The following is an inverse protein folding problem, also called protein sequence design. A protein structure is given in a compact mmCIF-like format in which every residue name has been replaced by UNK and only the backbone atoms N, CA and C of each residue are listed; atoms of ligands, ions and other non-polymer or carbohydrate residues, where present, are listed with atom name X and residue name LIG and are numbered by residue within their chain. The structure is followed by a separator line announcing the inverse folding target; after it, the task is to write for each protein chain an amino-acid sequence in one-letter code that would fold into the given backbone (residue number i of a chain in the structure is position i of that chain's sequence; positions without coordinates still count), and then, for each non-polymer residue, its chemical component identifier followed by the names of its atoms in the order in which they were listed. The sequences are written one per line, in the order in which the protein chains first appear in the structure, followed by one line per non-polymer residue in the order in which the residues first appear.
data_IF_099393848191
#
_entry.id   IF_099393848191
#
_cell.length_a   1.000
_cell.length_b   1.000
_cell.length_c   1.000
_cell.angle_alpha   90.00
_cell.angle_beta   90.00
_cell.angle_gamma   90.00
#
_symmetry.space_group_name_H-M   'P 1'
#
loop_
_entity.id
_entity.type
_entity.pdbx_description
1 polymer ?
#
# COMPACT_ATOMS: atom_id res chain seq x y z
N UNK A 1 25.82 -8.54 8.72
CA UNK A 1 25.25 -7.91 7.94
C UNK A 1 23.91 -7.33 8.59
N UNK A 2 23.91 -6.44 9.23
CA UNK A 2 22.05 -6.27 9.89
C UNK A 2 21.13 -6.17 8.41
N UNK A 3 20.58 -6.85 8.19
CA UNK A 3 19.86 -6.82 7.28
C UNK A 3 18.56 -5.78 7.47
N UNK A 4 18.68 -4.35 6.69
CA UNK A 4 18.14 -3.19 6.61
C UNK A 4 16.90 -3.90 6.22
N UNK A 5 15.71 -3.39 7.30
CA UNK A 5 14.53 -3.40 6.90
C UNK A 5 14.17 -2.95 5.54
N UNK A 6 13.58 -3.40 4.66
CA UNK A 6 12.26 -3.10 3.00
C UNK A 6 12.12 -1.82 3.34
N UNK A 7 12.36 -1.10 2.79
CA UNK A 7 11.49 0.30 2.80
C UNK A 7 10.00 0.30 2.62
N UNK A 8 9.38 1.05 3.22
CA UNK A 8 8.26 1.07 3.29
C UNK A 8 7.66 1.96 2.70
N UNK A 9 6.24 2.04 1.99
CA UNK A 9 5.80 2.87 0.84
C UNK A 9 4.17 3.28 1.39
N UNK A 10 4.07 4.34 1.37
CA UNK A 10 2.77 4.51 1.54
C UNK A 10 1.38 5.09 0.30
N UNK A 11 0.51 4.30 0.43
CA UNK A 11 -0.05 4.40 -0.45
C UNK A 11 -1.69 5.15 -0.38
N UNK A 12 -1.94 6.47 -0.86
CA UNK A 12 -3.16 6.48 -0.71
C UNK A 12 -4.41 6.14 -1.32
N UNK A 13 -5.07 5.05 -0.95
CA UNK A 13 -6.47 4.35 -1.40
C UNK A 13 -7.64 5.52 -1.80
N UNK A 14 -7.29 5.74 -2.93
CA UNK A 14 -7.95 7.12 -3.44
C UNK A 14 -9.10 6.76 -3.88
N UNK A 15 -9.26 5.48 -4.62
CA UNK A 15 -10.11 4.49 -5.19
C UNK A 15 -10.96 4.17 -3.92
N UNK A 16 -10.85 4.30 -3.14
CA UNK A 16 -11.87 3.76 -2.00
C UNK A 16 -12.54 5.37 -1.35
N UNK A 17 -12.60 6.34 -1.82
CA UNK A 17 -13.19 7.56 -1.52
C UNK A 17 -14.82 7.36 -1.95
N UNK A 18 -15.58 7.51 -1.21
CA UNK A 18 -15.82 8.19 0.11
C UNK A 18 -15.35 7.25 1.09
N UNK A 19 -14.52 6.99 2.02
CA UNK A 19 -14.29 6.43 2.92
C UNK A 19 -15.76 5.88 3.93
N UNK A 20 -15.85 4.57 3.96
CA UNK A 20 -17.70 4.27 4.36
C UNK A 20 -17.32 3.13 5.86
N UNK A 21 -16.24 2.23 5.43
CA UNK A 21 -16.29 1.10 6.37
C UNK A 21 -15.26 0.50 6.74
N UNK A 22 -14.24 0.81 8.43
CA UNK A 22 -13.30 -0.10 8.11
C UNK A 22 -13.45 -1.39 8.86
N UNK A 23 -12.69 -2.53 9.05
CA UNK A 23 -13.49 -3.46 9.64
C UNK A 23 -11.63 -4.12 9.39
N UNK A 24 -11.55 -5.34 10.52
CA UNK A 24 -10.36 -6.14 10.73
C UNK A 24 -10.32 -7.30 10.90
N UNK A 25 -9.71 -8.29 10.74
CA UNK A 25 -9.50 -9.86 10.74
C UNK A 25 -8.16 -9.94 11.58
N UNK A 26 -7.85 -11.34 12.15
CA UNK A 26 -7.20 -12.00 12.83
C UNK A 26 -6.35 -10.74 13.72
N UNK A 27 -4.89 -10.64 13.76
CA UNK A 27 -4.37 -10.23 14.95
C UNK A 27 -4.25 -8.81 14.79
N UNK A 28 -5.29 -7.82 14.58
CA UNK A 28 -5.06 -6.08 13.98
C UNK A 28 -5.94 -5.82 14.98
N UNK A 29 -5.06 -4.58 15.37
CA UNK A 29 -5.92 -3.06 16.28
C UNK A 29 -6.00 -1.95 15.81
N UNK A 30 -6.41 -1.08 16.25
CA UNK A 30 -6.72 0.67 15.54
C UNK A 30 -6.25 1.24 17.16
N UNK A 31 -5.80 1.80 16.44
CA UNK A 31 -4.63 3.22 17.86
C UNK A 31 -4.84 4.34 17.55
N UNK A 32 -4.90 5.22 18.16
CA UNK A 32 -4.66 6.58 18.37
C UNK A 32 -3.37 7.06 18.49
N UNK A 33 -2.81 7.94 17.32
CA UNK A 33 -1.90 8.26 17.98
C UNK A 33 -0.90 8.68 18.95
N UNK A 34 -1.86 8.89 20.18
CA UNK A 34 -0.89 8.65 21.30
C UNK A 34 -0.72 6.77 22.07
N UNK A 35 -1.27 6.10 21.07
CA UNK A 35 -1.35 4.77 21.43
C UNK A 35 -2.60 3.85 22.12
N UNK A 36 -3.42 4.68 22.37
CA UNK A 36 -4.30 4.47 22.81
C UNK A 36 -5.36 3.38 21.80
N UNK A 37 -5.85 2.19 22.30
CA UNK A 37 -6.86 1.44 21.90
C UNK A 37 -7.85 1.95 21.25
N UNK A 38 -8.21 2.25 19.93
CA UNK A 38 -10.12 2.89 19.25
C UNK A 38 -11.09 1.84 18.45
N UNK A 39 -11.88 1.64 19.23
CA UNK A 39 -13.16 0.43 19.04
C UNK A 39 -13.18 0.16 17.81
N UNK A 40 -13.62 -0.49 16.96
CA UNK A 40 -14.09 -0.04 15.33
C UNK A 40 -15.15 0.69 15.37
N UNK A 41 -16.39 0.20 16.11
CA UNK A 41 -17.36 1.13 16.43
C UNK A 41 -17.42 2.25 16.49
N UNK A 42 -16.64 2.89 17.54
CA UNK A 42 -16.37 4.06 17.93
C UNK A 42 -15.44 4.95 16.63
N UNK A 43 -14.85 4.26 15.63
CA UNK A 43 -14.28 4.69 14.34
C UNK A 43 -14.92 4.31 13.42
N UNK A 44 -16.18 3.97 12.90
CA UNK A 44 -16.86 3.63 12.14
C UNK A 44 -17.61 5.23 12.42
N UNK A 45 -18.05 5.40 13.43
CA UNK A 45 -18.87 6.33 13.90
C UNK A 45 -18.15 7.75 13.35
N UNK A 46 -16.84 8.13 13.82
CA UNK A 46 -15.60 8.85 13.60
C UNK A 46 -15.63 9.47 11.31
N UNK A 47 -15.62 8.00 10.57
CA UNK A 47 -15.57 8.30 9.58
C UNK A 47 -16.54 8.60 8.57
N UNK A 48 -17.77 8.31 9.20
CA UNK A 48 -19.08 9.01 8.73
C UNK A 48 -19.49 10.25 9.22
N UNK A 49 -18.36 10.71 10.45
CA UNK A 49 -19.00 12.25 10.72
C UNK A 49 -17.87 13.33 9.90
N UNK A 50 -18.25 14.57 10.48
CA UNK A 50 -16.82 15.62 9.67
C UNK A 50 -16.08 15.47 11.12
N UNK A 51 -15.35 14.40 11.88
CA UNK A 51 -14.73 15.10 12.62
C UNK A 51 -12.90 14.99 11.89
N UNK A 52 -12.12 15.50 12.34
CA UNK A 52 -10.84 15.60 12.03
C UNK A 52 -10.04 14.52 13.11
N UNK A 53 -8.90 14.03 12.58
CA UNK A 53 -8.11 13.18 12.71
C UNK A 53 -7.43 12.05 12.41
N UNK A 54 -6.76 11.33 13.39
CA UNK A 54 -5.77 10.31 12.56
C UNK A 54 -5.99 9.38 13.59
N UNK A 55 -6.60 8.11 12.63
CA UNK A 55 -6.35 6.61 13.55
C UNK A 55 -5.41 5.48 12.45
N UNK A 56 -4.81 4.52 13.39
CA UNK A 56 -4.04 3.52 12.42
C UNK A 56 -4.21 2.50 13.14
N UNK A 57 -4.75 1.63 12.20
CA UNK A 57 -4.98 0.30 11.81
C UNK A 57 -4.10 -0.63 11.28
N UNK A 58 -3.56 -1.77 12.15
CA UNK A 58 -2.75 -2.93 11.65
C UNK A 58 -2.14 -3.54 12.73
N UNK A 59 -1.61 -4.79 12.35
CA UNK A 59 -1.37 -5.74 13.06
C UNK A 59 -0.51 -6.68 12.46
N UNK A 60 0.66 -7.87 12.96
CA UNK A 60 1.42 -9.18 12.50
C UNK A 60 0.23 -10.26 12.28
N UNK A 61 -0.55 -10.60 11.06
CA UNK A 61 -0.58 -11.68 10.72
C UNK A 61 -2.56 -11.72 10.00
N UNK A 62 -2.41 -10.20 10.84
CA UNK A 62 -4.46 -10.18 10.35
C UNK A 62 -4.14 -9.10 8.91
N UNK A 63 -5.56 -8.45 8.64
CA UNK A 63 -6.10 -7.44 7.57
C UNK A 63 -6.37 -7.07 7.46
N UNK A 64 -6.88 -5.41 7.31
CA UNK A 64 -7.37 -4.72 7.46
C UNK A 64 -8.18 -4.38 6.42
N UNK A 65 -9.35 -4.02 6.36
CA UNK A 65 -10.29 -4.09 5.30
C UNK A 65 -10.97 -2.88 5.47
N UNK A 66 -10.99 -2.16 4.15
CA UNK A 66 -11.31 -0.32 3.67
C UNK A 66 -12.30 -0.65 2.66
N UNK A 67 -13.96 -0.47 3.05
CA UNK A 67 -14.46 -0.74 2.23
C UNK A 67 -14.87 -2.25 1.82
N UNK A 68 -14.86 -3.15 2.71
CA UNK A 68 -14.92 -4.52 1.97
C UNK A 68 -13.47 -5.13 1.64
N UNK A 69 -12.46 -3.93 0.60
CA UNK A 69 -11.34 -5.12 0.31
C UNK A 69 -10.19 -4.90 1.58
N UNK A 70 -9.62 -5.77 1.16
CA UNK A 70 -8.73 -6.00 2.30
C UNK A 70 -6.86 -5.89 2.15
N UNK A 71 -6.58 -5.29 2.83
CA UNK A 71 -4.42 -4.65 3.08
C UNK A 71 -4.42 -5.23 3.55
N UNK A 72 -2.56 -5.45 3.68
CA UNK A 72 -2.18 -6.03 4.94
C UNK A 72 -1.23 -4.83 5.59
N UNK A 73 -0.62 -5.26 6.18
CA UNK A 73 0.28 -4.25 7.44
C UNK A 73 -0.55 -3.04 7.81
N UNK A 74 -0.58 -2.06 7.65
CA UNK A 74 -0.69 -0.48 8.38
C UNK A 74 -1.95 -0.10 7.44
N UNK A 75 -3.42 -0.04 7.78
CA UNK A 75 -3.91 1.47 7.47
C UNK A 75 -3.83 2.52 8.17
N UNK A 76 -3.61 3.80 7.82
CA UNK A 76 -3.83 5.08 8.58
C UNK A 76 -5.00 5.40 7.70
N UNK A 77 -5.94 5.95 8.64
CA UNK A 77 -6.84 7.03 8.75
C UNK A 77 -6.86 8.01 8.59
N UNK A 78 -6.84 9.11 7.75
CA UNK A 78 -6.42 10.67 8.04
C UNK A 78 -7.59 11.53 7.60
N UNK A 79 -7.91 12.36 8.68
CA UNK A 79 -8.85 13.67 8.02
C UNK A 79 -8.47 15.08 8.76
N UNK A 80 -7.95 15.49 7.56
CA UNK A 80 -7.33 17.36 7.14
C UNK A 80 -8.56 18.43 7.52
N UNK A 81 -9.83 17.78 7.39
CA UNK A 81 -10.79 18.73 7.13
C UNK A 81 -11.61 18.35 6.02
N UNK A 82 -11.37 17.72 5.12
CA UNK A 82 -11.31 17.39 3.65
C UNK A 82 -12.28 15.90 3.40
N UNK A 83 -12.74 15.15 4.75
CA UNK A 83 -13.25 13.51 4.69
C UNK A 83 -12.02 12.83 4.81
N UNK A 84 -12.61 11.65 5.61
CA UNK A 84 -11.33 10.76 5.75
C UNK A 84 -10.73 9.75 4.47
N UNK A 85 -9.48 9.77 4.38
CA UNK A 85 -8.74 9.12 3.74
C UNK A 85 -7.87 8.00 4.16
N UNK A 86 -8.14 6.75 3.45
CA UNK A 86 -7.25 5.37 4.21
C UNK A 86 -5.76 5.95 3.51
N UNK A 87 -4.65 5.29 4.02
CA UNK A 87 -3.28 5.38 3.90
C UNK A 87 -2.95 3.84 3.73
N UNK A 88 -2.64 3.15 2.86
CA UNK A 88 -1.74 1.72 3.16
C UNK A 88 -0.43 2.25 3.10
N UNK A 89 0.39 1.77 4.58
CA UNK A 89 1.55 1.60 4.73
C UNK A 89 2.55 0.07 4.63
N UNK A 90 3.28 0.19 3.63
CA UNK A 90 3.13 -1.43 3.00
C UNK A 90 4.86 -1.74 2.75
N UNK A 91 5.28 -2.84 2.91
CA UNK A 91 6.53 -3.29 2.84
C UNK A 91 6.90 -3.15 1.06
N UNK A 92 7.51 -2.36 0.46
CA UNK A 92 7.81 -1.94 -0.69
C UNK A 92 7.63 -3.95 -1.76
N UNK A 93 8.32 -4.05 -1.17
CA UNK A 93 8.27 -6.06 -1.91
C UNK A 93 6.97 -6.64 -1.91
N UNK A 94 6.19 -6.33 -1.25
CA UNK A 94 4.76 -6.35 -1.13
C UNK A 94 3.89 -5.79 -1.94
N UNK A 95 3.95 -4.66 -1.51
CA UNK A 95 3.76 -3.55 -2.59
C UNK A 95 3.68 -3.57 -3.83
N UNK A 96 5.04 -4.16 -4.35
CA UNK A 96 5.27 -4.65 -5.91
C UNK A 96 4.86 -5.90 -6.22
N UNK A 97 4.89 -7.08 -5.71
CA UNK A 97 3.70 -8.39 -5.86
C UNK A 97 2.26 -8.16 -6.11
N UNK A 98 1.58 -6.77 -5.53
CA UNK A 98 0.49 -6.53 -5.89
C UNK A 98 0.32 -5.78 -7.19
N UNK A 99 0.85 -4.93 -7.09
CA UNK A 99 0.97 -4.39 -8.21
C UNK A 99 1.16 -4.96 -9.77
N UNK A 100 2.31 -6.09 -9.19
CA UNK A 100 2.47 -7.27 -10.57
C UNK A 100 1.22 -7.61 -10.95
N UNK A 101 0.33 -8.27 -9.70
CA UNK A 101 -0.69 -9.20 -9.97
C UNK A 101 -1.85 -8.05 -10.14
N UNK A 102 -2.12 -7.08 -10.27
CA UNK A 102 -2.94 -6.07 -10.56
C UNK A 102 -2.73 -5.52 -12.44
N UNK A 103 -1.38 -5.59 -13.07
CA UNK A 103 -1.05 -5.21 -14.11
C UNK A 103 -1.24 -6.41 -15.13
N UNK A 104 -0.71 -7.48 -14.54
CA UNK A 104 -0.56 -8.69 -15.61
C UNK A 104 -0.97 -9.82 -15.03
N UNK A 105 -1.77 -10.83 -15.43
CA UNK A 105 -2.69 -11.60 -15.78
C UNK A 105 -1.56 -13.24 -15.21
N UNK A 106 -1.60 -13.01 -14.05
CA UNK A 106 -0.79 -14.26 -13.50
C UNK A 106 -0.21 -15.27 -13.76
N UNK A 107 -0.62 -15.91 -14.88
CA UNK A 107 -0.86 -17.11 -15.70
C UNK A 107 0.54 -16.82 -16.43
N UNK A 108 0.72 -15.01 -17.11
CA UNK A 108 2.12 -14.73 -17.78
C UNK A 108 3.26 -15.59 -17.67
N UNK A 109 4.22 -15.61 -18.64
CA UNK A 109 5.88 -16.17 -18.27
C UNK A 109 6.63 -15.53 -16.89
N UNK A 110 6.87 -16.58 -16.13
CA UNK A 110 7.70 -15.77 -15.37
C UNK A 110 8.81 -14.95 -15.31
N UNK A 111 9.66 -14.37 -16.68
CA UNK A 111 10.26 -13.67 -17.07
C UNK A 111 9.83 -12.55 -17.13
N UNK A 112 7.94 -11.88 -17.81
CA UNK A 112 7.56 -11.10 -17.80
C UNK A 112 6.99 -10.50 -16.25
N UNK A 113 6.53 -11.61 -15.66
CA UNK A 113 6.30 -11.17 -14.55
C UNK A 113 7.26 -10.36 -13.72
N UNK A 114 8.77 -10.78 -14.03
CA UNK A 114 10.02 -10.57 -13.06
C UNK A 114 10.22 -9.25 -13.54
N UNK A 115 10.29 -8.70 -15.13
CA UNK A 115 10.44 -7.30 -15.60
C UNK A 115 9.75 -6.55 -15.11
N UNK A 116 8.00 -6.63 -14.68
CA UNK A 116 7.12 -6.16 -14.56
C UNK A 116 7.68 -5.46 -13.05
N UNK A 117 7.50 -6.77 -12.54
CA UNK A 117 8.44 -6.25 -10.91
C UNK A 117 9.72 -5.43 -10.38
N UNK A 118 10.34 -5.45 -11.50
CA UNK A 118 11.81 -3.85 -11.73
C UNK A 118 10.92 -3.17 -11.83
N UNK A 119 10.23 -2.68 -12.93
CA UNK A 119 9.49 -1.93 -13.19
C UNK A 119 8.73 -1.13 -12.18
N UNK A 120 8.36 -1.76 -11.84
CA UNK A 120 7.01 -1.48 -10.81
C UNK A 120 7.78 -1.07 -8.91
N UNK A 121 8.72 -1.69 -9.49
CA UNK A 121 9.88 -1.52 -7.73
C UNK A 121 10.84 0.29 -8.23
N UNK A 122 10.92 -0.02 -9.47
CA UNK A 122 11.63 1.54 -10.24
C UNK A 122 11.02 1.93 -9.42
N UNK A 123 9.29 2.55 -10.02
CA UNK A 123 8.79 3.59 -10.51
C UNK A 123 8.08 3.74 -8.67
N UNK A 124 7.83 2.91 -7.79
CA UNK A 124 7.46 2.73 -6.09
C UNK A 124 8.39 3.50 -6.04
N UNK A 125 10.21 3.55 -6.08
CA UNK A 125 11.03 3.85 -5.02
C UNK A 125 11.06 5.39 -5.77
N UNK A 126 11.28 6.08 -6.95
CA UNK A 126 10.98 7.46 -7.38
C UNK A 126 10.26 8.17 -6.41
N UNK A 127 8.59 7.62 -6.34
CA UNK A 127 7.68 8.14 -5.71
C UNK A 127 7.70 8.32 -4.10
N UNK A 128 8.68 7.37 -3.79
CA UNK A 128 8.90 7.57 -2.13
C UNK A 128 10.12 8.34 -1.92
N UNK A 129 11.34 8.68 -3.16
CA UNK A 129 11.86 10.02 -3.22
C UNK A 129 11.46 11.20 -3.27
N UNK A 130 10.46 11.04 -4.18
CA UNK A 130 9.37 12.27 -4.37
C UNK A 130 8.32 12.35 -4.31
N UNK A 131 7.78 11.88 -3.13
CA UNK A 131 6.65 11.76 -2.67
C UNK A 131 5.29 12.77 -3.45
N UNK A 132 4.26 12.27 -3.68
CA UNK A 132 2.90 13.44 -3.77
C UNK A 132 2.99 14.32 -2.57
N UNK A 133 2.90 14.11 -1.46
CA UNK A 133 2.49 14.61 -0.39
C UNK A 133 3.51 14.98 1.22
N UNK A 134 3.34 14.95 2.22
CA UNK A 134 4.04 14.80 3.49
C UNK A 134 3.10 13.73 3.87
N UNK A 135 2.05 13.46 3.40
CA UNK A 135 1.43 11.75 4.32
C UNK A 135 1.27 10.87 3.04
N UNK A 136 1.45 10.47 2.30
CA UNK A 136 1.73 9.49 1.35
C UNK A 136 3.03 9.71 0.06
N UNK A 137 2.89 8.47 -0.44
CA UNK A 137 4.28 8.79 -1.98
C UNK A 137 3.45 8.54 -2.91
N UNK A 138 2.18 7.79 -3.33
CA UNK A 138 1.28 8.05 -4.55
C UNK A 138 0.00 7.39 -4.16
N UNK A 139 -0.79 7.50 -4.87
CA UNK A 139 -2.46 6.58 -4.84
C UNK A 139 -2.13 5.66 -5.50
N UNK A 140 -3.62 4.71 -5.60
CA UNK A 140 -3.82 3.53 -5.86
C UNK A 140 -5.02 3.68 -7.56
N UNK A 141 -5.22 4.69 -7.89
CA UNK A 141 -5.76 5.23 -9.34
C UNK A 141 -4.62 4.99 -10.09
N UNK A 142 -5.65 5.33 -11.73
CA UNK A 142 -4.88 5.10 -13.15
C UNK A 142 -3.90 6.06 -13.33
N UNK A 143 -3.51 7.27 -12.34
CA UNK A 143 -2.93 8.24 -12.41
C UNK A 143 -1.48 7.45 -12.06
N UNK A 144 -1.33 6.67 -11.28
CA UNK A 144 -0.32 5.91 -10.93
C UNK A 144 -0.38 4.57 -11.29
N UNK A 145 0.39 3.41 -10.41
CA UNK A 145 0.01 1.99 -10.84
C UNK A 145 -1.07 1.43 -9.77
N UNK A 146 -1.40 0.35 -10.59
CA UNK A 146 -2.49 -0.10 -10.19
C UNK A 146 -2.36 -0.94 -8.73
N UNK A 147 -3.15 -0.48 -7.58
CA UNK A 147 -2.81 -1.30 -6.43
C UNK A 147 -4.27 -1.82 -5.75
N UNK A 148 -4.50 -3.23 -5.70
CA UNK A 148 -5.63 -3.71 -5.36
C UNK A 148 -5.33 -4.49 -3.98
N UNK A 149 -4.62 -3.99 -3.20
CA UNK A 149 -3.86 -4.43 -1.80
C UNK A 149 -3.78 -5.81 -2.25
N UNK A 150 -4.25 -6.45 -0.76
CA UNK A 150 -3.94 -8.23 -0.87
C UNK A 150 -4.28 -8.84 -1.86
N UNK A 151 -5.40 -8.88 -2.67
CA UNK A 151 -6.37 -9.80 -3.53
C UNK A 151 -5.98 -10.17 -4.98
N UNK A 152 -4.73 -8.99 -5.26
CA UNK A 152 -3.99 -8.89 -6.73
C UNK A 152 -2.54 -9.50 -6.19
N UNK A 153 -2.43 -9.91 -5.37
CA UNK A 153 -1.12 -10.55 -4.94
C UNK A 153 -1.38 -12.27 -4.93
N UNK A 154 -0.39 -13.08 -5.51
CA UNK A 154 -0.64 -14.31 -5.21
C UNK A 154 1.10 -15.12 -5.68
N UNK A 155 1.18 -16.03 -5.67
CA UNK A 155 2.31 -17.11 -5.39
C UNK A 155 3.31 -16.78 -7.02
N UNK A 156 2.65 -16.72 -7.97
CA UNK A 156 3.63 -16.33 -8.97
C UNK A 156 4.46 -14.86 -8.53
N UNK A 157 3.42 -14.03 -8.68
CA UNK A 157 3.63 -12.40 -8.73
C UNK A 157 4.70 -12.91 -7.36
N UNK A 158 4.48 -12.81 -6.10
CA UNK A 158 5.56 -13.02 -4.96
C UNK A 158 6.76 -13.66 -5.48
N UNK A 159 6.97 -14.80 -6.36
CA UNK A 159 8.14 -15.14 -6.37
C UNK A 159 9.01 -14.72 -7.73
N UNK A 160 8.20 -13.93 -8.41
CA UNK A 160 8.86 -13.07 -9.52
C UNK A 160 9.69 -11.81 -8.58
N UNK A 161 8.38 -11.21 -7.75
CA UNK A 161 9.46 -9.82 -6.69
C UNK A 161 10.41 -10.47 -5.62
N UNK A 162 10.63 -11.20 -5.01
CA UNK A 162 11.39 -12.06 -4.63
C UNK A 162 12.96 -12.59 -5.00
N UNK A 163 12.83 -13.07 -6.62
CA UNK A 163 13.84 -13.38 -8.01
C UNK A 163 14.44 -12.29 -8.37
N UNK A 164 13.78 -11.24 -7.88
CA UNK A 164 14.34 -9.60 -8.23
C UNK A 164 14.58 -8.36 -7.29
N UNK A 165 14.26 -9.29 -5.96
CA UNK A 165 14.36 -8.26 -4.92
C UNK A 165 15.49 -7.22 -5.03
N UNK A 166 15.57 -6.18 -5.47
CA UNK A 166 16.39 -4.80 -5.06
C UNK A 166 17.42 -4.90 -6.52
N UNK A 167 16.34 -5.45 -7.26
CA UNK A 167 16.83 -5.09 -9.44
C UNK A 167 15.44 -3.79 -9.18
N UNK A 168 16.76 -2.58 -10.06
CA UNK A 168 15.57 -1.59 -10.18
C UNK A 168 16.47 -1.34 -11.42
N UNK A 169 15.45 -0.24 -12.68
CA UNK A 169 15.97 0.54 -13.76
C UNK A 169 16.71 1.63 -12.95
N UNK A 170 18.10 2.13 -14.18
CA UNK A 170 18.68 3.06 -13.74
C UNK A 170 19.76 3.56 -15.29
N UNK A 171 19.77 4.92 -15.27
CA UNK A 171 20.18 5.48 -16.32
C UNK A 171 21.17 6.57 -15.85
N UNK A 172 22.72 6.84 -16.13
CA UNK A 172 23.45 7.60 -16.25
C UNK A 172 23.40 8.11 -13.85
N UNK A 173 23.53 6.67 -13.28
CA UNK A 173 23.83 6.44 -12.06
C UNK A 173 22.30 7.03 -11.26
N UNK A 174 21.80 7.70 -12.01
CA UNK A 174 20.08 7.64 -11.59
C UNK A 174 18.94 6.81 -11.71
N UNK A 175 18.05 7.08 -10.55
CA UNK A 175 16.24 5.85 -10.87
C UNK A 175 15.74 6.13 -11.95
N UNK A 176 15.36 5.36 -12.73
CA UNK A 176 14.37 5.93 -13.82
C UNK A 176 12.87 5.36 -13.05
N UNK A 177 12.12 6.30 -13.74
CA UNK A 177 10.69 6.30 -13.37
C UNK A 177 10.41 5.68 -14.49
N UNK A 178 9.50 4.10 -14.64
CA UNK A 178 8.86 3.41 -15.31
C UNK A 178 7.45 4.09 -15.81
N UNK A 179 7.67 4.53 -16.49
CA UNK A 179 5.92 4.70 -17.39
C UNK A 179 5.52 3.10 -18.04
N UNK A 180 4.92 2.64 -17.69
CA UNK A 180 3.56 1.88 -18.34
C UNK A 180 2.45 1.70 -18.49
#
# INVERSE_FOLDING_TARGET
AVATADPQVRIALLSQRPLLQVSTQGATACRSPSGAPVQLAALNGMITGTTTGLVSCGGSGGSVFVNGRAYEETIHLLNRGQGWLAINQINLERYVASVVGAEMPSHWNGEALKAQAVAARSYGLVHMLRPANSDWNLGDTTRWQAYAGRTSSNASTIQATEATRGLVLSFKGGLVESLY
#
